data_IF_895953987208
#
_entry.id   IF_895953987208
#
_cell.length_a   1.000
_cell.length_b   1.000
_cell.length_c   1.000
_cell.angle_alpha   90.00
_cell.angle_beta   90.00
_cell.angle_gamma   90.00
#
_symmetry.space_group_name_H-M   'P 1'
#
loop_
_entity.id
_entity.type
_entity.pdbx_description
1 polymer ?
#
# COMPACT_ATOMS: atom_id res chain seq x y z
N UNK A 1 31.79 -19.36 -9.65
CA UNK A 1 29.94 -19.32 -10.59
C UNK A 1 29.49 -18.20 -10.71
N UNK A 2 28.77 -18.07 -11.65
CA UNK A 2 28.00 -16.79 -11.52
C UNK A 2 26.25 -17.62 -11.20
N UNK A 3 26.29 -16.68 -10.34
CA UNK A 3 24.58 -16.93 -9.43
C UNK A 3 24.06 -16.14 -10.33
N UNK A 4 23.30 -17.69 -11.61
CA UNK A 4 21.83 -17.30 -12.45
C UNK A 4 21.04 -16.94 -11.44
N UNK A 5 20.52 -15.46 -11.48
CA UNK A 5 19.29 -14.66 -10.95
C UNK A 5 18.28 -15.35 -11.02
N UNK A 6 17.72 -16.41 -9.46
CA UNK A 6 16.88 -16.94 -9.85
C UNK A 6 15.85 -15.87 -10.81
N UNK A 7 14.74 -16.30 -11.93
CA UNK A 7 14.14 -15.34 -12.92
C UNK A 7 12.82 -15.28 -11.55
N UNK A 8 12.95 -14.01 -11.42
CA UNK A 8 11.60 -13.37 -10.54
C UNK A 8 10.41 -13.42 -11.49
N UNK A 9 9.42 -13.91 -10.54
CA UNK A 9 8.10 -14.11 -11.37
C UNK A 9 7.69 -12.94 -11.74
N UNK A 10 7.81 -11.85 -11.02
CA UNK A 10 7.26 -10.27 -11.07
C UNK A 10 8.08 -9.93 -12.12
N UNK A 11 9.62 -9.55 -12.76
CA UNK A 11 10.00 -9.60 -13.82
C UNK A 11 9.37 -10.27 -14.80
N UNK A 12 9.11 -11.35 -14.88
CA UNK A 12 8.54 -11.59 -16.27
C UNK A 12 7.04 -11.11 -16.67
N UNK A 13 6.17 -11.12 -15.50
CA UNK A 13 4.72 -10.69 -15.44
C UNK A 13 4.65 -9.52 -16.74
N UNK A 14 3.49 -9.34 -17.30
CA UNK A 14 3.02 -8.21 -17.70
C UNK A 14 2.44 -7.38 -16.68
N UNK A 15 2.36 -6.15 -17.07
CA UNK A 15 1.96 -5.09 -15.70
C UNK A 15 0.57 -4.46 -16.66
N UNK A 16 -0.54 -5.00 -16.08
CA UNK A 16 -1.50 -4.25 -16.50
C UNK A 16 -1.86 -3.33 -16.59
N UNK A 17 -2.70 -2.10 -17.84
CA UNK A 17 -2.21 -0.88 -17.84
C UNK A 17 -2.91 0.14 -16.73
N UNK A 18 -4.21 -0.36 -16.47
CA UNK A 18 -4.66 0.07 -14.96
C UNK A 18 -3.47 0.13 -13.60
N UNK A 19 -2.43 -0.52 -13.60
CA UNK A 19 -2.03 -0.62 -12.35
C UNK A 19 -0.82 0.31 -12.22
N UNK A 20 -0.91 1.37 -11.35
CA UNK A 20 -0.08 2.36 -10.79
C UNK A 20 0.92 2.71 -10.17
N UNK A 21 1.04 1.56 -9.82
CA UNK A 21 2.68 1.48 -8.94
C UNK A 21 2.59 0.14 -9.53
N UNK A 22 3.99 -0.40 -10.59
CA UNK A 22 4.44 -1.55 -10.95
C UNK A 22 4.95 -2.14 -10.16
N UNK A 23 6.16 -1.33 -9.24
CA UNK A 23 7.39 -1.92 -8.69
C UNK A 23 6.29 -3.08 -7.44
N UNK A 24 5.24 -2.30 -6.87
CA UNK A 24 4.27 -2.57 -5.83
C UNK A 24 4.09 -4.01 -6.49
N UNK A 25 3.33 -3.98 -7.50
CA UNK A 25 2.57 -5.09 -8.16
C UNK A 25 3.11 -6.50 -8.47
N UNK A 26 4.88 -6.04 -9.01
CA UNK A 26 5.49 -7.03 -9.61
C UNK A 26 5.97 -7.63 -7.91
N UNK A 27 6.15 -7.10 -7.13
CA UNK A 27 6.72 -7.77 -5.70
C UNK A 27 5.69 -8.07 -5.13
N UNK A 28 4.49 -8.07 -5.16
CA UNK A 28 3.47 -8.44 -4.52
C UNK A 28 3.49 -10.23 -5.42
N UNK A 29 3.22 -9.93 -6.73
CA UNK A 29 3.01 -11.25 -7.49
C UNK A 29 4.36 -11.88 -7.03
N UNK A 30 5.68 -12.00 -6.88
CA UNK A 30 6.74 -12.36 -6.64
C UNK A 30 6.77 -13.50 -5.33
N UNK A 31 5.78 -12.13 -4.08
CA UNK A 31 5.33 -12.93 -2.72
C UNK A 31 4.12 -14.03 -2.79
N UNK A 32 2.95 -13.93 -4.00
CA UNK A 32 2.29 -14.94 -4.12
C UNK A 32 2.97 -16.21 -4.70
N UNK A 33 3.76 -16.06 -5.66
CA UNK A 33 4.59 -17.34 -6.27
C UNK A 33 5.55 -17.73 -5.14
N UNK A 34 6.36 -17.50 -3.92
CA UNK A 34 6.83 -17.66 -3.57
C UNK A 34 5.56 -18.56 -1.71
N UNK A 35 4.18 -18.01 -2.05
CA UNK A 35 3.42 -18.27 -0.80
C UNK A 35 1.96 -19.02 -1.36
N UNK A 36 2.55 -20.05 -2.50
CA UNK A 36 1.18 -20.83 -2.93
C UNK A 36 0.41 -21.98 -2.14
N UNK A 37 -1.38 -21.83 -2.22
CA UNK A 37 -1.88 -22.91 -1.41
C UNK A 37 -1.09 -24.33 -2.07
N UNK A 38 -1.45 -24.86 -1.11
CA UNK A 38 -1.28 -26.34 -1.10
C UNK A 38 -2.65 -27.23 -1.34
N UNK A 39 -2.27 -28.82 -1.66
CA UNK A 39 -3.74 -29.73 -2.31
C UNK A 39 -4.46 -29.33 -0.65
N UNK A 40 -3.98 -29.03 0.80
CA UNK A 40 -4.97 -28.89 1.44
C UNK A 40 -5.75 -27.36 1.80
N UNK A 41 -4.97 -26.49 1.34
CA UNK A 41 -5.47 -25.10 0.71
C UNK A 41 -4.60 -23.98 1.91
N UNK A 42 -3.34 -25.12 2.68
CA UNK A 42 -2.91 -23.93 3.31
C UNK A 42 -1.11 -23.49 2.63
N UNK A 43 -0.72 -22.56 3.15
CA UNK A 43 0.27 -22.11 2.29
C UNK A 43 1.11 -23.08 2.43
N UNK A 44 2.09 -23.36 1.67
CA UNK A 44 3.48 -24.24 1.30
C UNK A 44 4.18 -23.81 1.79
N UNK A 45 4.55 -22.66 1.89
CA UNK A 45 5.96 -21.84 2.49
C UNK A 45 6.13 -22.21 4.09
N UNK A 46 7.45 -22.96 3.87
CA UNK A 46 8.00 -22.98 5.38
C UNK A 46 7.82 -21.80 6.16
N UNK A 47 8.03 -20.50 5.75
CA UNK A 47 7.62 -19.68 7.09
C UNK A 47 6.28 -19.65 7.94
N UNK A 48 5.60 -20.56 6.88
CA UNK A 48 4.11 -19.98 7.61
C UNK A 48 3.32 -20.90 8.14
N UNK A 49 3.96 -22.22 8.91
CA UNK A 49 3.83 -23.30 9.38
C UNK A 49 3.04 -22.89 10.97
N UNK A 50 1.46 -23.74 10.52
CA UNK A 50 0.84 -23.47 11.85
C UNK A 50 -0.27 -22.56 11.41
N UNK A 51 -0.70 -21.68 10.08
CA UNK A 51 -1.45 -21.29 9.46
C UNK A 51 -2.09 -22.20 8.89
N UNK A 52 -3.38 -21.98 9.11
CA UNK A 52 -4.91 -22.04 7.93
C UNK A 52 -5.33 -21.31 6.93
N UNK A 53 -5.40 -21.90 5.93
CA UNK A 53 -5.41 -21.76 4.49
C UNK A 53 -4.63 -20.66 3.71
N UNK A 54 -4.83 -19.61 3.51
CA UNK A 54 -4.33 -18.07 2.84
C UNK A 54 -3.48 -17.69 4.29
N UNK A 55 -2.47 -17.52 4.19
CA UNK A 55 -1.36 -17.05 5.04
C UNK A 55 -1.28 -15.45 5.19
N UNK A 56 -0.45 -14.97 5.87
CA UNK A 56 -1.08 -13.35 6.00
C UNK A 56 -0.38 -12.47 5.11
N UNK A 57 0.62 -13.44 4.76
CA UNK A 57 1.80 -13.05 3.92
C UNK A 57 1.27 -12.88 2.09
N UNK A 58 0.67 -14.07 1.83
CA UNK A 58 -0.34 -13.98 0.87
C UNK A 58 -1.53 -13.16 0.45
N UNK A 59 -2.29 -12.99 1.96
CA UNK A 59 -3.42 -11.90 2.11
C UNK A 59 -2.78 -10.50 1.91
N UNK A 60 -1.51 -10.34 2.55
CA UNK A 60 -1.05 -8.76 2.23
C UNK A 60 -0.66 -8.24 0.99
N UNK A 61 -0.17 -10.08 0.38
CA UNK A 61 0.22 -9.41 -1.16
C UNK A 61 -0.83 -8.82 -2.09
N UNK A 62 -2.00 -10.11 -1.59
CA UNK A 62 -3.47 -9.51 -2.69
C UNK A 62 -3.68 -8.29 -2.58
N UNK A 63 -3.85 -8.00 -1.73
CA UNK A 63 -4.14 -6.12 -0.98
C UNK A 63 -3.10 -5.62 -1.59
N UNK A 64 -1.68 -5.56 -1.51
CA UNK A 64 -0.59 -4.37 -2.39
C UNK A 64 -1.17 -4.54 -3.76
N UNK A 65 -1.35 -5.92 -4.20
CA UNK A 65 -2.23 -5.87 -5.85
C UNK A 65 -3.28 -4.65 -6.13
N UNK A 66 -4.16 -5.19 -4.98
CA UNK A 66 -5.56 -4.17 -5.69
C UNK A 66 -5.10 -2.67 -4.79
N UNK A 67 -4.11 -2.11 -3.96
CA UNK A 67 -3.84 -1.19 -3.74
C UNK A 67 -2.68 -0.23 -4.76
N UNK A 68 -1.99 -1.46 -5.68
CA UNK A 68 -1.39 -0.74 -6.71
C UNK A 68 -1.90 -0.55 -8.24
N UNK A 69 -3.27 -0.53 -8.16
CA UNK A 69 -4.53 -0.15 -8.94
C UNK A 69 -5.13 0.97 -8.20
N UNK A 70 -5.43 0.80 -7.28
CA UNK A 70 -5.96 1.81 -6.76
C UNK A 70 -5.67 3.33 -6.29
N UNK A 71 -4.39 3.15 -5.85
CA UNK A 71 -3.63 4.64 -4.88
C UNK A 71 -3.64 5.47 -6.74
N UNK A 72 -3.09 5.32 -7.32
CA UNK A 72 -3.30 6.27 -8.63
C UNK A 72 -4.60 6.65 -9.12
N UNK A 73 -5.62 5.67 -9.04
CA UNK A 73 -7.40 5.85 -9.06
C UNK A 73 -7.76 7.14 -8.40
N UNK A 74 -7.04 7.17 -7.23
CA UNK A 74 -7.87 7.97 -6.02
C UNK A 74 -6.74 9.27 -5.98
N UNK A 75 -5.46 9.35 -6.67
CA UNK A 75 -4.49 10.37 -6.86
C UNK A 75 -5.31 10.89 -8.22
N UNK A 76 -5.22 10.60 -9.03
CA UNK A 76 -5.70 10.57 -10.19
C UNK A 76 -7.47 11.45 -10.27
N UNK A 77 -8.03 11.21 -9.18
CA UNK A 77 -9.44 11.55 -9.64
C UNK A 77 -9.28 12.63 -8.46
N UNK A 78 -8.35 12.99 -7.94
CA UNK A 78 -7.77 14.18 -6.71
C UNK A 78 -6.91 15.32 -7.65
N UNK A 79 -6.73 15.11 -8.69
CA UNK A 79 -5.99 15.95 -9.40
C UNK A 79 -6.75 16.19 -10.74
N UNK A 80 -7.58 15.68 -11.11
CA UNK A 80 -8.50 15.96 -12.12
C UNK A 80 -9.37 16.97 -11.30
N UNK A 81 -9.34 18.37 -11.83
CA UNK A 81 -10.56 19.45 -11.28
C UNK A 81 -11.99 18.09 -11.41
N UNK A 82 -12.76 18.21 -10.37
CA UNK A 82 -14.38 17.61 -10.76
C UNK A 82 -14.73 19.12 -11.08
N UNK A 83 -15.44 18.47 -12.56
CA UNK A 83 -15.93 19.51 -13.33
C UNK A 83 -16.89 20.00 -12.76
N UNK A 84 -17.19 20.89 -12.08
CA UNK A 84 -18.40 21.66 -11.58
C UNK A 84 -19.36 21.54 -13.00
N UNK A 85 -20.31 21.39 -12.67
CA UNK A 85 -21.43 21.25 -13.68
C UNK A 85 -21.95 22.37 -13.73
N UNK A 86 -21.65 22.70 -15.35
CA UNK A 86 -21.99 24.59 -15.75
C UNK A 86 -23.56 24.75 -15.25
N UNK A 87 -23.54 25.08 -14.22
CA UNK A 87 -24.78 26.79 -13.42
C UNK A 87 -24.40 27.50 -13.97
N UNK A 88 -24.85 27.91 -15.25
CA UNK A 88 -24.55 29.58 -15.94
C UNK A 88 -24.81 30.66 -14.99
N UNK A 89 -23.73 30.91 -14.44
CA UNK A 89 -24.16 32.57 -13.52
C UNK A 89 -22.83 33.32 -14.24
N UNK A 90 -23.47 34.41 -14.70
CA UNK A 90 -22.48 35.73 -15.09
C UNK A 90 -22.00 36.13 -14.12
N UNK A 91 -20.35 36.43 -14.28
CA UNK A 91 -19.81 37.77 -13.55
C UNK A 91 -18.97 38.41 -14.39
N UNK A 92 -19.62 39.67 -14.05
CA UNK A 92 -18.06 40.72 -14.86
C UNK A 92 -17.28 40.57 -14.13
N UNK A 93 -16.27 41.11 -14.53
CA UNK A 93 -14.69 40.73 -15.06
C UNK A 93 -14.42 41.73 -13.33
N UNK A 94 -13.22 41.57 -13.18
CA UNK A 94 -11.94 42.56 -13.23
C UNK A 94 -10.58 41.72 -12.82
N UNK A 95 -9.72 42.27 -13.36
CA UNK A 95 -8.41 41.41 -13.78
C UNK A 95 -7.48 41.22 -12.50
N UNK A 96 -6.74 40.15 -12.46
CA UNK A 96 -6.00 40.31 -10.68
C UNK A 96 -4.79 39.13 -10.40
N UNK A 97 -4.30 39.06 -11.45
CA UNK A 97 -2.85 38.78 -10.97
C UNK A 97 -2.65 37.18 -10.32
N UNK A 98 -1.82 36.47 -10.77
CA UNK A 98 -1.07 35.13 -10.68
C UNK A 98 -0.46 35.37 -9.40
N UNK A 99 -0.91 34.68 -8.11
CA UNK A 99 0.22 34.05 -7.32
C UNK A 99 0.74 32.41 -7.19
N UNK A 100 2.00 32.41 -7.06
CA UNK A 100 2.94 31.47 -7.35
C UNK A 100 2.48 30.04 -6.31
N UNK A 101 2.94 28.94 -7.31
CA UNK A 101 2.84 27.59 -6.91
C UNK A 101 3.06 27.39 -5.72
N UNK A 102 3.67 28.17 -4.78
CA UNK A 102 4.28 28.23 -3.44
C UNK A 102 3.51 28.56 -2.07
N UNK A 103 2.71 27.82 -1.34
CA UNK A 103 1.89 27.75 -0.06
C UNK A 103 2.80 27.87 0.95
N UNK A 104 3.45 29.13 1.41
CA UNK A 104 4.11 28.84 2.43
C UNK A 104 3.72 28.05 3.90
N UNK A 105 4.57 27.33 4.00
CA UNK A 105 4.20 25.96 5.31
C UNK A 105 4.49 27.09 6.12
N UNK A 106 3.60 27.39 6.65
CA UNK A 106 3.81 28.00 8.50
C UNK A 106 3.97 26.51 8.82
N UNK A 107 5.23 26.77 9.54
CA UNK A 107 5.99 25.88 10.66
C UNK A 107 4.88 26.43 11.53
N UNK A 108 4.55 26.12 12.45
CA UNK A 108 3.93 26.50 13.79
C UNK A 108 4.80 25.34 14.51
N UNK A 109 5.24 26.07 15.70
CA UNK A 109 6.14 25.10 16.79
C UNK A 109 5.13 23.92 17.46
N UNK A 110 5.61 22.70 17.39
CA UNK A 110 5.72 22.09 18.90
C UNK A 110 5.48 22.80 20.15
N UNK A 111 4.29 22.42 20.52
CA UNK A 111 4.07 22.65 22.05
C UNK A 111 3.10 21.00 22.14
N UNK A 112 4.53 19.91 22.90
CA UNK A 112 2.79 18.76 23.36
C UNK A 112 3.22 17.51 23.04
N UNK A 113 4.41 17.05 23.23
CA UNK A 113 4.27 15.68 22.84
C UNK A 113 3.95 14.97 24.38
N UNK A 114 2.93 14.41 24.51
CA UNK A 114 2.63 13.28 25.56
C UNK A 114 3.06 12.07 25.25
N UNK A 115 3.67 11.30 25.86
CA UNK A 115 3.64 10.30 25.74
C UNK A 115 2.90 9.78 27.04
N UNK A 116 1.50 9.08 26.45
CA UNK A 116 1.43 8.29 27.52
C UNK A 116 0.04 7.73 26.80
N UNK A 117 0.83 6.30 26.21
CA UNK A 117 -0.34 5.26 26.89
C UNK A 117 0.31 3.66 26.79
N UNK A 118 0.65 2.66 27.33
CA UNK A 118 -0.14 1.59 26.91
C UNK A 118 1.64 0.92 26.51
N UNK A 119 3.00 0.53 27.22
CA UNK A 119 3.57 -0.79 27.15
C UNK A 119 2.45 -1.49 27.60
N UNK A 120 1.70 -2.66 26.82
CA UNK A 120 0.98 -4.19 27.30
C UNK A 120 2.52 -4.46 27.47
N UNK A 121 2.58 -5.20 29.15
CA UNK A 121 3.69 -5.87 29.56
C UNK A 121 3.22 -7.82 28.73
N UNK A 122 4.10 -7.81 27.90
CA UNK A 122 4.07 -9.68 27.55
C UNK A 122 4.48 -10.36 28.71
N UNK A 123 3.87 -11.14 29.48
CA UNK A 123 3.63 -12.56 30.34
C UNK A 123 3.93 -13.22 29.70
N UNK A 124 5.05 -13.93 29.59
CA UNK A 124 4.87 -15.89 29.28
C UNK A 124 5.43 -15.52 31.24
N UNK A 125 3.98 -16.22 31.51
CA UNK A 125 3.65 -17.44 32.97
C UNK A 125 4.16 -18.25 32.28
N UNK A 126 4.98 -18.79 33.10
CA UNK A 126 5.69 -20.47 33.46
C UNK A 126 4.85 -21.08 34.51
N UNK A 127 4.26 -22.04 33.84
CA UNK A 127 3.60 -23.12 34.10
C UNK A 127 3.86 -24.77 33.81
N UNK A 128 5.15 -25.27 34.91
CA UNK A 128 5.34 -26.44 34.83
C UNK A 128 4.64 -27.03 35.71
N UNK A 129 3.81 -28.03 35.46
CA UNK A 129 3.57 -28.88 36.24
C UNK A 129 2.77 -30.37 35.30
N UNK A 130 3.27 -31.51 35.56
CA UNK A 130 4.15 -32.38 36.56
C UNK A 130 4.64 -33.56 35.81
#
# INVERSE_FOLDING_TARGET
>A
MPRLRRERPGHLAAVPDDVTDPLLWRLAIDVLAAHQPGHDGNCRNLQCVGQVGSCTAARNARRAMEFAGSVGSAFHARLLPRRPQLEARSFDGDAGREVGWFAPSTSDASTGWRPELALRRWHPALRSVA
#
